data_IF_292237210696
#
_entry.id   IF_292237210696
#
_cell.length_a   1.000
_cell.length_b   1.000
_cell.length_c   1.000
_cell.angle_alpha   90.00
_cell.angle_beta   90.00
_cell.angle_gamma   90.00
#
_symmetry.space_group_name_H-M   'P 1'
#
loop_
_entity.id
_entity.type
_entity.pdbx_description
1 polymer ?
#
# COMPACT_ATOMS: atom_id res chain seq x y z
N UNK A 1 1.87 -24.41 -4.64
CA UNK A 1 2.44 -24.17 -6.08
C UNK A 1 3.80 -23.86 -6.30
N UNK A 2 4.02 -24.41 -6.98
CA UNK A 2 5.48 -24.72 -7.22
C UNK A 2 6.40 -23.78 -8.59
N UNK A 3 7.67 -23.26 -8.17
CA UNK A 3 8.34 -22.47 -9.24
C UNK A 3 8.30 -23.11 -10.55
N UNK A 4 8.16 -23.90 -11.02
CA UNK A 4 8.15 -25.15 -12.33
C UNK A 4 6.78 -25.23 -12.51
N UNK A 5 5.27 -24.74 -12.33
CA UNK A 5 4.57 -24.49 -12.46
C UNK A 5 3.95 -22.97 -13.11
N UNK A 6 4.89 -21.84 -13.01
CA UNK A 6 4.87 -20.96 -13.69
C UNK A 6 4.67 -21.07 -14.88
N UNK A 7 3.88 -19.96 -15.86
CA UNK A 7 4.41 -19.71 -17.39
C UNK A 7 5.53 -18.76 -17.70
N UNK A 8 6.44 -19.04 -19.02
CA UNK A 8 7.47 -17.97 -19.31
C UNK A 8 7.20 -16.62 -18.67
N UNK A 9 5.87 -15.71 -18.68
CA UNK A 9 6.10 -14.37 -18.19
C UNK A 9 6.16 -14.54 -17.25
N UNK A 10 5.23 -15.23 -15.79
CA UNK A 10 4.66 -15.48 -14.71
C UNK A 10 6.89 -15.75 -13.89
N UNK A 11 7.17 -16.63 -14.56
CA UNK A 11 9.01 -16.85 -14.22
C UNK A 11 9.66 -15.66 -14.22
N UNK A 12 9.60 -14.82 -15.50
CA UNK A 12 10.30 -13.40 -15.92
C UNK A 12 9.69 -12.66 -15.26
N UNK A 13 8.67 -12.79 -14.22
CA UNK A 13 8.26 -11.65 -13.41
C UNK A 13 9.25 -12.25 -12.44
N UNK A 14 9.00 -13.40 -11.68
CA UNK A 14 9.55 -13.96 -10.42
C UNK A 14 11.13 -13.47 -10.82
N UNK A 15 12.13 -13.67 -11.38
CA UNK A 15 13.09 -13.51 -11.83
C UNK A 15 13.50 -11.96 -12.00
N UNK A 16 13.19 -11.21 -11.70
CA UNK A 16 12.75 -9.61 -11.89
C UNK A 16 12.49 -9.29 -10.57
N UNK A 17 11.88 -10.23 -9.61
CA UNK A 17 11.17 -9.12 -8.26
C UNK A 17 12.59 -9.81 -7.77
N UNK A 18 13.37 -10.52 -7.93
CA UNK A 18 14.85 -11.26 -7.05
C UNK A 18 15.28 -10.82 -7.62
N UNK A 19 15.80 -10.15 -9.10
CA UNK A 19 16.73 -9.14 -9.27
C UNK A 19 17.02 -7.77 -8.75
N UNK A 20 15.35 -7.36 -8.43
CA UNK A 20 14.86 -6.56 -7.71
C UNK A 20 15.53 -6.04 -6.24
N UNK A 21 15.20 -7.52 -5.55
CA UNK A 21 15.74 -7.34 -4.22
C UNK A 21 17.14 -7.86 -4.22
N UNK A 22 17.46 -8.13 -4.78
CA UNK A 22 19.32 -8.40 -4.58
C UNK A 22 20.39 -7.46 -5.38
N UNK A 23 19.77 -6.36 -5.90
CA UNK A 23 20.35 -5.33 -6.71
C UNK A 23 20.19 -3.64 -6.46
N UNK A 24 18.65 -3.76 -6.07
CA UNK A 24 17.99 -2.34 -5.74
C UNK A 24 18.50 -2.31 -4.46
N UNK A 25 18.70 -0.17 -4.16
CA UNK A 25 19.18 0.06 -3.67
C UNK A 25 17.98 0.67 -2.44
N UNK A 26 16.37 0.13 -2.59
CA UNK A 26 15.26 0.63 -2.29
C UNK A 26 14.97 1.98 -2.89
N UNK A 27 15.29 2.23 -4.36
CA UNK A 27 14.39 3.10 -5.25
C UNK A 27 13.13 2.62 -5.79
N UNK A 28 12.20 3.33 -5.31
CA UNK A 28 11.02 2.85 -5.79
C UNK A 28 10.89 2.39 -7.37
N UNK A 29 10.37 1.16 -7.90
CA UNK A 29 10.27 0.70 -9.59
C UNK A 29 9.08 0.25 -9.63
N UNK A 30 8.21 0.57 -10.56
CA UNK A 30 7.23 0.28 -10.18
C UNK A 30 6.87 -0.91 -11.20
N UNK A 31 7.69 -1.50 -12.06
CA UNK A 31 7.81 -2.68 -12.37
C UNK A 31 8.12 -3.83 -11.27
N UNK A 32 8.32 -3.79 -10.63
CA UNK A 32 8.89 -4.05 -9.36
C UNK A 32 7.28 -4.77 -8.89
N UNK A 33 6.73 -3.42 -8.35
CA UNK A 33 5.90 -3.58 -8.02
C UNK A 33 4.13 -4.06 -8.74
N UNK A 34 4.15 -4.36 -9.50
CA UNK A 34 3.71 -4.89 -11.01
C UNK A 34 4.05 -6.38 -11.16
N UNK A 35 5.43 -7.09 -11.02
CA UNK A 35 5.75 -8.01 -10.68
C UNK A 35 5.24 -8.85 -9.96
N UNK A 36 5.62 -8.62 -8.28
CA UNK A 36 5.63 -9.07 -7.18
C UNK A 36 3.69 -8.84 -7.22
N UNK A 37 2.63 -8.15 -7.66
CA UNK A 37 1.49 -8.05 -7.54
C UNK A 37 0.84 -9.47 -8.91
N UNK A 38 1.05 -9.47 -9.48
CA UNK A 38 1.50 -10.78 -10.32
C UNK A 38 1.75 -11.88 -9.75
N UNK A 39 2.79 -12.05 -8.94
CA UNK A 39 2.83 -13.53 -8.41
C UNK A 39 2.18 -13.56 -7.03
N UNK A 40 1.83 -12.77 -6.18
CA UNK A 40 0.54 -12.37 -5.50
C UNK A 40 -0.77 -12.81 -5.90
N UNK A 41 -1.48 -12.52 -7.30
CA UNK A 41 -2.08 -13.14 -7.58
C UNK A 41 -2.58 -14.42 -7.89
N UNK A 42 -1.35 -14.99 -7.88
CA UNK A 42 -1.51 -16.31 -8.19
C UNK A 42 -0.91 -16.99 -7.03
N UNK A 43 -0.37 -17.06 -6.15
CA UNK A 43 -0.23 -17.52 -4.46
C UNK A 43 -1.64 -17.11 -3.65
N UNK A 44 -2.05 -15.85 -3.97
CA UNK A 44 -3.88 -16.18 -3.43
C UNK A 44 -4.87 -16.57 -3.93
N UNK A 45 -4.89 -16.91 -5.58
CA UNK A 45 -5.60 -18.38 -5.82
C UNK A 45 -5.53 -19.63 -6.00
N UNK A 46 -4.66 -19.72 -4.87
CA UNK A 46 -4.61 -21.21 -4.60
C UNK A 46 -4.49 -20.94 -2.69
N UNK A 47 -3.94 -19.84 -1.88
CA UNK A 47 -3.61 -19.82 -0.84
C UNK A 47 -4.38 -18.50 -0.13
N UNK A 48 -5.64 -18.19 -0.53
CA UNK A 48 -5.92 -16.92 0.26
C UNK A 48 -5.59 -15.99 1.26
N UNK A 49 -6.05 -17.14 2.65
CA UNK A 49 -5.75 -16.55 3.66
C UNK A 49 -4.44 -16.75 4.11
N UNK A 50 -3.62 -17.86 3.65
CA UNK A 50 -1.80 -17.62 3.60
C UNK A 50 -1.04 -17.08 3.10
N UNK A 51 -1.67 -16.06 1.84
CA UNK A 51 -0.95 -15.43 0.51
C UNK A 51 0.42 -14.82 1.01
N UNK A 52 0.42 -14.08 2.28
CA UNK A 52 1.52 -13.41 2.50
C UNK A 52 2.86 -14.89 3.53
N UNK A 53 2.57 -15.57 4.09
CA UNK A 53 3.46 -16.83 4.23
C UNK A 53 4.08 -17.57 3.30
N UNK A 54 3.09 -17.51 2.55
CA UNK A 54 2.99 -18.09 1.10
C UNK A 54 4.22 -17.69 0.21
N UNK A 55 4.33 -16.53 0.16
CA UNK A 55 4.94 -15.44 -0.43
C UNK A 55 6.60 -15.75 -0.36
N UNK A 56 6.42 -15.80 0.97
CA UNK A 56 7.95 -15.43 2.00
C UNK A 56 8.69 -17.60 1.45
N UNK A 57 7.77 -18.47 1.52
CA UNK A 57 8.83 -19.59 1.35
C UNK A 57 8.45 -19.85 0.07
N UNK A 58 8.06 -19.29 -0.99
CA UNK A 58 7.52 -19.12 -2.74
C UNK A 58 9.12 -18.64 -3.14
N UNK A 59 9.45 -17.34 -2.73
CA UNK A 59 10.86 -16.44 -2.79
C UNK A 59 12.01 -17.66 -2.30
N UNK A 60 12.29 -17.78 -1.39
CA UNK A 60 13.11 -18.86 -1.16
C UNK A 60 12.96 -19.77 -1.76
N UNK A 61 12.17 -20.80 -2.02
CA UNK A 61 12.11 -21.89 -3.23
C UNK A 61 12.76 -21.44 -4.73
N UNK A 62 12.37 -20.28 -5.19
CA UNK A 62 12.77 -19.51 -5.97
C UNK A 62 13.80 -19.38 -6.27
N UNK A 63 14.94 -18.75 -5.55
CA UNK A 63 16.17 -18.57 -5.22
C UNK A 63 16.81 -19.45 -5.58
N UNK A 64 16.57 -20.72 -4.58
CA UNK A 64 17.49 -22.24 -4.64
C UNK A 64 17.35 -22.93 -6.37
N UNK A 65 15.82 -22.97 -7.18
CA UNK A 65 15.83 -22.60 -8.01
C UNK A 65 16.61 -22.12 -9.16
N UNK A 66 16.42 -21.06 -9.43
CA UNK A 66 17.08 -20.09 -10.79
C UNK A 66 18.78 -20.24 -9.87
N UNK A 67 18.77 -20.01 -8.86
CA UNK A 67 20.55 -20.60 -8.37
C UNK A 67 21.13 -21.56 -8.96
N UNK A 68 20.67 -22.66 -9.29
CA UNK A 68 20.70 -23.99 -10.11
C UNK A 68 20.68 -24.12 -11.12
N UNK A 69 20.12 -22.93 -12.46
CA UNK A 69 19.68 -23.17 -13.49
C UNK A 69 20.19 -21.72 -14.26
N UNK A 70 20.82 -20.83 -13.70
CA UNK A 70 21.40 -19.27 -14.22
C UNK A 70 22.25 -18.86 -13.26
N UNK A 71 23.48 -18.68 -14.06
CA UNK A 71 24.52 -18.22 -13.11
C UNK A 71 24.58 -16.68 -12.74
N UNK A 72 23.50 -15.87 -13.25
CA UNK A 72 22.99 -14.85 -12.54
C UNK A 72 22.79 -14.50 -11.55
N UNK A 73 22.15 -16.07 -10.44
CA UNK A 73 21.36 -15.65 -9.82
C UNK A 73 22.39 -16.77 -8.50
N UNK A 74 23.66 -17.01 -8.90
CA UNK A 74 24.62 -17.61 -7.92
C UNK A 74 24.75 -17.02 -6.71
N UNK A 75 24.85 -15.39 -6.73
CA UNK A 75 25.15 -14.53 -5.89
C UNK A 75 23.61 -14.01 -5.20
N UNK A 76 23.25 -14.49 -4.31
CA UNK A 76 22.17 -14.34 -3.83
C UNK A 76 21.36 -13.63 -2.24
N UNK A 77 22.78 -13.03 -1.56
CA UNK A 77 23.32 -13.11 -0.28
C UNK A 77 22.30 -11.78 0.19
N UNK A 78 22.68 -10.34 -0.86
CA UNK A 78 21.63 -9.83 -0.46
C UNK A 78 20.00 -9.86 -0.64
N UNK A 79 19.38 -10.68 -1.57
CA UNK A 79 17.95 -10.85 -1.84
C UNK A 79 17.34 -12.02 -0.25
N UNK A 80 18.17 -12.83 0.20
CA UNK A 80 18.07 -13.33 1.10
C UNK A 80 17.96 -12.93 2.53
N UNK A 81 18.65 -11.94 2.58
CA UNK A 81 19.24 -11.36 4.09
C UNK A 81 17.68 -10.10 3.91
N UNK A 82 17.25 -9.71 2.48
CA UNK A 82 16.27 -8.33 2.75
C UNK A 82 15.12 -9.21 2.97
N UNK A 83 14.39 -10.27 2.21
CA UNK A 83 13.46 -11.30 2.62
C UNK A 83 13.34 -11.41 4.11
N UNK A 84 14.25 -12.18 4.91
CA UNK A 84 14.41 -12.57 5.83
C UNK A 84 14.24 -11.62 6.93
N UNK A 85 15.01 -10.15 6.72
CA UNK A 85 14.36 -9.18 7.46
C UNK A 85 13.21 -8.77 7.30
N UNK A 86 13.10 -8.40 6.45
CA UNK A 86 11.36 -7.67 5.68
C UNK A 86 10.14 -8.80 6.83
N UNK A 87 10.25 -10.26 6.09
CA UNK A 87 9.14 -11.25 7.21
C UNK A 87 9.20 -11.31 8.34
N UNK A 88 10.39 -11.79 9.00
CA UNK A 88 11.05 -12.40 9.86
C UNK A 88 11.24 -10.97 11.16
N UNK A 89 11.48 -9.43 10.56
CA UNK A 89 11.87 -8.71 11.33
C UNK A 89 10.71 -7.29 11.66
N UNK A 90 10.91 -7.26 9.89
CA UNK A 90 9.91 -6.04 10.02
C UNK A 90 8.27 -6.03 10.21
N UNK A 91 7.65 -6.90 9.03
CA UNK A 91 6.28 -7.31 9.01
C UNK A 91 5.66 -8.04 10.93
N UNK A 92 6.72 -8.90 10.87
CA UNK A 92 6.19 -9.19 12.65
C UNK A 92 6.43 -8.66 13.12
N UNK A 93 6.96 -7.62 13.40
CA UNK A 93 7.24 -6.26 14.41
C UNK A 93 6.39 -5.15 14.61
N UNK A 94 5.90 -4.72 12.93
CA UNK A 94 4.79 -3.84 12.64
C UNK A 94 3.55 -4.51 13.04
N UNK A 95 3.03 -5.90 13.37
CA UNK A 95 1.54 -6.44 13.57
C UNK A 95 1.55 -6.39 15.19
N UNK A 96 2.77 -6.59 15.48
CA UNK A 96 2.73 -7.16 17.12
C UNK A 96 2.86 -5.67 17.90
N UNK A 97 3.44 -4.55 17.14
CA UNK A 97 3.70 -3.07 17.75
C UNK A 97 1.83 -2.21 17.62
N UNK A 98 1.65 -3.01 16.69
CA UNK A 98 0.07 -2.33 16.00
C UNK A 98 -1.21 -2.96 16.55
N UNK A 99 -0.81 -3.92 17.53
CA UNK A 99 -1.92 -5.28 17.84
C UNK A 99 -2.85 -4.26 18.43
N UNK A 100 -2.99 -3.73 19.37
CA UNK A 100 -3.56 -2.57 20.29
C UNK A 100 -4.67 -1.91 19.62
N UNK A 101 -4.38 -1.24 18.25
CA UNK A 101 -4.73 -0.44 17.43
C UNK A 101 -5.69 -0.98 16.54
N UNK A 102 -5.06 -2.23 15.83
CA UNK A 102 -5.30 -3.14 14.67
C UNK A 102 -5.77 -4.17 14.76
N UNK A 103 -6.23 -4.58 16.54
CA UNK A 103 -6.98 -5.96 17.06
C UNK A 103 -8.10 -6.74 16.49
N UNK A 104 -8.84 -5.89 15.58
CA UNK A 104 -10.07 -6.51 14.88
C UNK A 104 -9.53 -6.27 12.89
N UNK A 105 -8.23 -6.41 13.11
CA UNK A 105 -7.73 -6.84 11.58
C UNK A 105 -6.96 -8.31 11.21
N UNK A 106 -7.03 -8.82 10.66
CA UNK A 106 -6.04 -10.09 9.92
C UNK A 106 -4.99 -9.54 9.50
N UNK A 107 -3.97 -9.70 9.52
CA UNK A 107 -2.69 -9.66 9.14
C UNK A 107 -2.94 -9.95 7.59
N UNK A 108 -3.71 -10.98 7.14
CA UNK A 108 -4.34 -11.42 5.47
C UNK A 108 -4.78 -9.56 5.15
N UNK A 109 -5.48 -9.28 6.04
CA UNK A 109 -6.03 -7.76 5.10
C UNK A 109 -4.92 -6.74 5.02
N UNK A 110 -3.72 -6.76 5.88
CA UNK A 110 -3.02 -5.69 6.46
C UNK A 110 -1.97 -5.65 5.11
N UNK A 111 -1.32 -7.49 5.13
CA UNK A 111 -0.47 -7.42 4.48
C UNK A 111 -0.81 -8.06 2.73
N UNK A 112 -1.11 -6.91 1.93
CA UNK A 112 -1.09 -7.08 0.37
C UNK A 112 0.30 -6.24 -0.34
N UNK A 113 0.57 -7.22 -1.58
CA UNK A 113 1.45 -7.02 -2.30
C UNK A 113 2.19 -5.91 -2.36
N UNK A 114 1.73 -4.80 -2.53
CA UNK A 114 2.13 -3.52 -2.22
C UNK A 114 2.85 -2.70 -0.81
N UNK A 115 2.03 -3.35 0.43
CA UNK A 115 2.54 -3.11 1.89
C UNK A 115 4.01 -3.62 1.99
N UNK A 116 3.95 -4.92 1.63
CA UNK A 116 5.14 -5.92 1.57
C UNK A 116 6.25 -5.72 0.53
N UNK A 117 5.60 -4.76 -0.42
CA UNK A 117 6.61 -3.62 -1.55
C UNK A 117 7.09 -2.86 -0.74
N UNK A 118 6.59 -2.21 0.25
CA UNK A 118 6.78 -0.88 0.26
C UNK A 118 8.06 -1.41 1.92
N UNK A 119 7.52 -2.48 2.45
CA UNK A 119 8.42 -3.02 3.46
C UNK A 119 10.06 -3.07 2.86
N UNK A 120 9.51 -4.00 1.27
CA UNK A 120 11.32 -4.44 1.18
C UNK A 120 11.87 -2.94 0.54
N UNK A 121 11.23 -1.96 -0.02
CA UNK A 121 11.53 -0.68 -0.30
C UNK A 121 12.13 -0.18 0.74
N UNK A 122 11.91 0.33 1.97
CA UNK A 122 12.90 0.61 3.29
C UNK A 122 13.37 -0.39 3.77
N UNK A 123 13.91 -1.68 3.83
CA UNK A 123 14.56 -2.85 4.28
C UNK A 123 16.21 -2.32 3.15
N UNK A 124 15.66 -2.45 1.72
CA UNK A 124 16.66 -2.05 0.89
C UNK A 124 17.41 -0.48 1.01
N UNK A 125 16.69 0.26 1.12
CA UNK A 125 17.06 1.66 1.66
C UNK A 125 17.91 2.20 2.61
N UNK A 126 18.16 1.28 3.63
CA UNK A 126 19.09 1.09 4.70
C UNK A 126 21.10 1.43 4.49
N UNK A 127 21.06 0.49 3.00
CA UNK A 127 22.61 -0.21 2.49
C UNK A 127 22.93 -1.10 2.72
N UNK A 128 24.02 -1.52 2.61
CA UNK A 128 24.29 -3.43 2.29
C UNK A 128 24.40 -3.74 3.53
N UNK A 129 24.02 -3.35 4.58
CA UNK A 129 24.18 -3.35 6.47
C UNK A 129 23.35 -4.07 6.84
N UNK A 130 22.53 -4.99 6.29
CA UNK A 130 21.52 -5.95 6.23
C UNK A 130 21.28 -6.59 7.87
N UNK A 131 22.28 -7.47 7.63
CA UNK A 131 22.41 -7.99 9.24
C UNK A 131 22.37 -7.52 10.75
N UNK A 132 22.88 -6.15 10.58
CA UNK A 132 22.67 -5.10 11.95
C UNK A 132 21.65 -4.31 11.87
N UNK A 133 20.76 -4.42 10.77
CA UNK A 133 19.50 -3.57 11.20
C UNK A 133 18.65 -3.30 12.39
N UNK A 134 18.55 -2.06 12.60
CA UNK A 134 17.76 -1.85 14.01
C UNK A 134 16.41 -1.90 13.62
N UNK A 135 15.50 -2.76 14.31
CA UNK A 135 14.05 -2.83 13.81
C UNK A 135 13.31 -1.81 14.17
N UNK A 136 13.48 -1.10 15.47
CA UNK A 136 13.00 -0.25 15.84
C UNK A 136 13.11 1.23 15.17
N UNK A 137 14.10 1.10 14.68
CA UNK A 137 14.55 2.08 13.70
C UNK A 137 13.79 2.30 12.32
N UNK A 138 14.15 0.96 11.80
CA UNK A 138 12.86 0.71 10.41
C UNK A 138 11.15 0.86 10.79
N UNK A 139 10.76 0.02 12.10
CA UNK A 139 9.21 0.46 12.12
C UNK A 139 9.11 1.98 12.50
N UNK A 140 9.51 3.18 12.89
CA UNK A 140 9.78 4.34 13.37
C UNK A 140 9.55 4.62 11.72
N UNK A 141 10.90 4.48 10.93
CA UNK A 141 10.31 4.63 9.20
C UNK A 141 9.43 4.66 8.42
N UNK A 142 8.80 3.22 8.77
CA UNK A 142 7.95 2.52 8.02
C UNK A 142 6.70 3.03 8.49
N UNK A 143 6.07 3.32 10.03
CA UNK A 143 4.63 3.59 10.38
C UNK A 143 5.13 6.07 9.95
N UNK A 144 5.15 6.14 8.70
CA UNK A 144 4.78 7.57 7.69
C UNK A 144 3.90 7.98 7.78
N UNK A 145 2.13 7.50 8.35
CA UNK A 145 0.94 8.01 8.73
C UNK A 145 0.51 8.05 10.17
N UNK A 146 0.28 9.58 10.39
CA UNK A 146 -0.76 9.88 11.35
C UNK A 146 -2.14 10.02 11.46
N UNK A 147 -2.64 10.17 10.23
CA UNK A 147 -3.63 11.21 9.88
C UNK A 147 -4.02 12.80 10.43
N UNK A 148 -5.24 12.92 10.37
CA UNK A 148 -6.02 14.06 11.08
C UNK A 148 -5.51 14.25 12.93
N UNK A 149 -4.39 14.63 13.41
CA UNK A 149 -4.17 14.17 14.53
C UNK A 149 -4.14 15.74 14.84
N UNK A 150 -5.31 16.83 15.89
CA UNK A 150 -4.56 18.03 16.33
C UNK A 150 -3.91 17.65 17.39
N UNK A 151 -2.60 18.24 17.59
CA UNK A 151 -1.93 18.31 18.88
C UNK A 151 -1.97 19.71 19.32
N UNK A 152 -1.95 19.55 20.99
CA UNK A 152 -2.16 20.65 21.93
C UNK A 152 -0.95 21.37 21.64
N UNK A 153 -0.80 22.96 21.18
CA UNK A 153 0.19 24.04 21.19
C UNK A 153 -0.12 24.39 22.67
N UNK A 154 0.96 24.28 23.17
CA UNK A 154 1.34 25.45 24.77
C UNK A 154 2.23 26.08 24.10
N UNK A 155 1.81 27.65 24.74
CA UNK A 155 2.78 28.63 24.74
C UNK A 155 4.52 28.63 24.29
N UNK A 156 4.50 27.05 25.57
CA UNK A 156 5.87 26.89 25.78
C UNK A 156 6.65 25.52 25.44
N UNK A 157 5.41 24.92 24.67
CA UNK A 157 6.09 23.54 24.40
C UNK A 157 4.91 22.86 23.19
N UNK A 158 5.83 22.37 21.87
CA UNK A 158 4.90 21.95 20.63
C UNK A 158 5.06 20.53 21.45
N UNK A 159 3.85 19.90 22.16
CA UNK A 159 3.82 18.44 21.78
C UNK A 159 3.55 17.71 20.79
N UNK A 160 4.68 16.28 21.05
CA UNK A 160 4.89 15.42 19.86
C UNK A 160 3.38 14.49 19.73
N UNK A 161 3.05 13.91 18.69
CA UNK A 161 2.03 12.40 18.76
C UNK A 161 3.09 11.52 19.20
N UNK A 162 2.21 10.65 20.10
CA UNK A 162 2.46 9.14 20.20
C UNK A 162 3.49 8.83 19.57
N UNK A 163 4.08 7.77 19.71
CA UNK A 163 5.21 7.07 18.36
C UNK A 163 4.07 5.89 17.95
N UNK A 164 3.01 5.18 19.20
CA UNK A 164 2.28 4.48 18.45
C UNK A 164 0.87 4.67 17.55
N UNK A 165 0.86 6.31 17.53
CA UNK A 165 -0.53 6.47 16.48
C UNK A 165 -0.24 6.82 15.19
N UNK A 166 1.48 6.55 14.81
CA UNK A 166 1.84 6.46 13.49
C UNK A 166 1.80 4.96 12.95
N UNK A 167 1.51 5.11 12.30
CA UNK A 167 1.38 3.64 11.16
C UNK A 167 1.55 3.30 9.57
N UNK A 168 1.88 2.73 8.77
CA UNK A 168 1.57 2.61 7.57
C UNK A 168 0.68 1.97 6.89
N UNK A 169 -0.10 3.36 6.41
CA UNK A 169 -1.34 3.30 5.65
C UNK A 169 -1.27 2.04 4.58
N UNK A 170 -2.20 1.44 4.52
CA UNK A 170 -2.46 -0.07 3.46
C UNK A 170 -2.44 0.03 1.72
N UNK A 171 -1.17 0.55 0.61
CA UNK A 171 -1.53 0.95 -0.31
C UNK A 171 -2.22 0.24 -1.57
N UNK A 172 -3.12 0.94 -1.91
CA UNK A 172 -4.29 0.05 -2.97
C UNK A 172 -4.01 0.29 -4.36
N UNK A 173 -2.48 1.64 -4.62
CA UNK A 173 -2.60 1.96 -6.02
C UNK A 173 -1.25 2.52 -5.71
N UNK A 174 -0.19 2.39 -7.02
CA UNK A 174 1.13 2.73 -6.91
C UNK A 174 1.51 3.49 -8.33
N UNK A 175 1.63 4.67 -8.41
CA UNK A 175 1.49 5.09 -9.99
C UNK A 175 2.82 4.41 -10.98
N UNK A 176 1.97 4.46 -11.65
CA UNK A 176 2.84 3.24 -12.58
C UNK A 176 2.58 1.65 -12.61
N UNK A 177 2.32 1.40 -11.24
CA UNK A 177 2.18 0.00 -11.06
C UNK A 177 0.53 -0.21 -11.18
N UNK A 178 -0.56 0.50 -11.11
CA UNK A 178 -1.77 0.92 -10.77
C UNK A 178 -2.33 0.36 -9.62
N UNK A 179 -3.85 -0.32 -9.80
CA UNK A 179 -4.20 -0.93 -8.12
C UNK A 179 -3.89 -2.10 -8.09
N UNK A 180 -3.29 -2.76 -6.67
CA UNK A 180 -2.87 -3.60 -6.01
C UNK A 180 -3.72 -4.89 -6.22
N UNK A 181 -3.59 -6.12 -6.05
CA UNK A 181 -4.26 -7.06 -6.16
C UNK A 181 -5.53 -7.28 -5.21
N UNK A 182 -6.43 -7.27 -4.92
CA UNK A 182 -7.49 -7.79 -4.13
C UNK A 182 -9.03 -7.11 -4.16
N UNK A 183 -9.68 -7.81 -2.78
CA UNK A 183 -11.13 -7.04 -3.28
C UNK A 183 -11.20 -5.65 -3.80
N UNK A 184 -10.40 -4.75 -3.33
CA UNK A 184 -10.40 -3.31 -3.83
C UNK A 184 -10.47 -2.70 -5.24
N UNK A 185 -9.27 -4.05 -5.96
CA UNK A 185 -8.09 -3.50 -6.97
C UNK A 185 -9.53 -3.09 -8.25
N UNK A 186 -10.22 -3.75 -8.56
CA UNK A 186 -11.42 -2.78 -10.21
C UNK A 186 -12.35 -1.97 -9.43
N UNK A 187 -12.32 -1.36 -8.09
CA UNK A 187 -13.00 -0.28 -7.91
C UNK A 187 -11.68 0.97 -8.07
N UNK A 188 -10.85 0.91 -7.29
CA UNK A 188 -9.38 1.41 -7.56
C UNK A 188 -8.75 1.74 -9.01
N UNK A 189 -8.86 0.65 -9.49
CA UNK A 189 -8.41 0.74 -11.00
C UNK A 189 -9.66 1.71 -12.16
N UNK A 190 -10.92 1.70 -11.52
CA UNK A 190 -11.74 2.38 -12.29
C UNK A 190 -11.70 3.48 -12.04
N UNK A 191 -11.74 4.14 -10.30
CA UNK A 191 -11.22 5.62 -9.72
C UNK A 191 -10.28 6.05 -10.56
N UNK A 192 -9.20 5.53 -10.89
CA UNK A 192 -7.85 6.26 -11.26
C UNK A 192 -7.96 6.33 -13.18
N UNK A 193 -8.90 5.67 -13.64
CA UNK A 193 -9.33 5.87 -14.75
C UNK A 193 -10.44 7.25 -15.30
N UNK A 194 -11.65 7.08 -13.75
CA UNK A 194 -12.03 8.32 -13.76
C UNK A 194 -11.38 9.61 -13.96
N UNK A 195 -10.56 9.82 -13.03
CA UNK A 195 -10.11 10.63 -12.60
C UNK A 195 -8.76 11.26 -13.86
N UNK A 196 -8.34 10.21 -14.58
CA UNK A 196 -7.61 10.56 -15.56
C UNK A 196 -8.42 11.03 -16.67
N UNK A 197 -9.53 11.09 -17.00
CA UNK A 197 -10.46 11.01 -18.08
C UNK A 197 -11.69 12.23 -17.41
N UNK A 198 -10.96 12.86 -16.11
CA UNK A 198 -11.98 13.70 -16.02
C UNK A 198 -10.89 15.26 -16.59
N UNK A 199 -12.40 16.05 -17.28
CA UNK A 199 -12.19 17.40 -17.49
C UNK A 199 -11.12 18.55 -16.91
N UNK A 200 -10.22 18.76 -17.71
CA UNK A 200 -8.79 19.45 -17.24
C UNK A 200 -9.04 20.65 -16.38
N UNK A 201 -10.20 20.98 -16.48
CA UNK A 201 -10.61 22.80 -16.35
C UNK A 201 -11.80 21.90 -14.37
N UNK A 202 -12.10 20.98 -14.48
CA UNK A 202 -12.42 20.55 -13.36
C UNK A 202 -11.57 20.13 -12.88
N UNK A 203 -10.74 19.60 -13.21
CA UNK A 203 -9.49 19.05 -12.20
C UNK A 203 -8.57 20.22 -11.62
N UNK A 204 -8.21 21.79 -12.77
CA UNK A 204 -8.15 22.39 -11.76
C UNK A 204 -8.98 23.04 -11.21
N UNK A 205 -9.91 22.96 -11.32
CA UNK A 205 -11.03 23.77 -9.99
C UNK A 205 -10.86 23.03 -8.75
N UNK A 206 -10.96 21.42 -8.69
CA UNK A 206 -10.64 20.71 -7.45
C UNK A 206 -9.16 21.00 -7.10
N UNK A 207 -8.40 21.57 -7.65
CA UNK A 207 -6.44 21.48 -7.35
C UNK A 207 -6.08 20.46 -7.14
N UNK A 208 -6.56 19.67 -8.62
CA UNK A 208 -6.09 18.21 -8.51
C UNK A 208 -5.05 18.04 -9.54
N UNK A 209 -4.02 17.45 -9.70
CA UNK A 209 -3.07 16.78 -10.89
C UNK A 209 -2.64 15.63 -10.91
N UNK A 210 -3.43 14.98 -11.43
CA UNK A 210 -3.69 13.02 -11.49
C UNK A 210 -2.05 12.98 -11.83
N UNK A 211 -1.05 13.37 -12.09
CA UNK A 211 0.05 13.12 -12.37
C UNK A 211 1.02 13.05 -11.26
N UNK A 212 0.50 14.19 -10.21
CA UNK A 212 0.92 14.06 -8.85
C UNK A 212 0.91 12.80 -7.75
N UNK A 213 -0.65 12.20 -8.00
CA UNK A 213 -1.54 10.90 -7.02
C UNK A 213 0.03 9.59 -7.53
N UNK A 214 0.75 9.48 -6.25
CA UNK A 214 1.39 8.84 -6.03
C UNK A 214 1.36 6.94 -5.87
N UNK A 215 -0.12 7.59 -4.86
CA UNK A 215 -0.08 5.99 -3.97
C UNK A 215 -1.55 6.44 -3.46
N UNK A 216 -2.61 5.82 -3.71
CA UNK A 216 -3.84 5.58 -3.02
C UNK A 216 -3.77 4.73 -1.49
N UNK A 217 -4.28 4.79 -0.42
CA UNK A 217 -4.07 3.90 0.58
C UNK A 217 -5.52 4.08 1.19
N UNK A 218 -5.29 3.35 1.82
CA UNK A 218 -6.44 3.06 3.22
C UNK A 218 -5.93 2.85 4.74
N UNK A 219 -6.06 3.34 5.40
CA UNK A 219 -6.17 3.46 6.46
C UNK A 219 -6.85 2.61 7.41
N UNK A 220 -5.93 1.58 8.11
CA UNK A 220 -6.16 0.35 8.87
C UNK A 220 -7.15 0.39 10.02
N UNK A 221 -7.30 1.71 10.61
CA UNK A 221 -7.54 1.78 12.13
C UNK A 221 -9.07 1.74 11.86
N UNK A 222 -10.24 1.70 12.49
CA UNK A 222 -11.06 1.68 12.61
C UNK A 222 -11.45 2.68 13.29
N UNK A 223 -12.46 3.08 12.72
CA UNK A 223 -12.80 4.63 12.30
C UNK A 223 -14.34 4.42 13.55
N UNK A 224 -13.93 5.67 14.69
CA UNK A 224 -14.70 5.94 15.56
C UNK A 224 -15.71 7.12 15.32
N UNK A 225 -17.02 6.75 15.30
CA UNK A 225 -18.18 7.61 14.84
C UNK A 225 -18.30 8.66 15.57
N UNK A 226 -17.82 8.41 16.98
CA UNK A 226 -17.98 9.53 18.51
C UNK A 226 -16.99 10.42 18.59
N UNK A 227 -15.71 10.61 18.12
CA UNK A 227 -14.51 10.84 18.06
C UNK A 227 -14.74 12.03 17.40
N UNK A 228 -14.35 13.76 18.22
CA UNK A 228 -14.99 14.75 17.94
C UNK A 228 -14.30 15.33 16.62
N UNK A 229 -12.80 14.49 16.50
CA UNK A 229 -12.22 15.05 15.24
C UNK A 229 -12.89 14.23 14.15
N UNK A 230 -13.53 13.13 13.85
CA UNK A 230 -14.31 11.90 13.00
C UNK A 230 -15.65 12.84 12.53
N UNK A 231 -16.20 14.14 13.26
CA UNK A 231 -17.07 14.61 12.91
C UNK A 231 -17.42 16.07 11.93
N UNK A 232 -16.29 15.59 11.33
CA UNK A 232 -15.91 16.98 10.56
C UNK A 232 -16.16 16.73 8.99
N UNK A 233 -16.98 17.43 8.32
CA UNK A 233 -17.09 17.54 7.11
C UNK A 233 -15.94 16.19 6.38
N UNK A 234 -16.55 15.31 5.27
CA UNK A 234 -15.26 14.53 4.50
C UNK A 234 -14.15 13.99 5.11
N UNK A 235 -13.81 13.97 6.46
CA UNK A 235 -12.96 13.08 7.23
C UNK A 235 -13.55 11.38 7.36
N UNK A 236 -14.28 11.16 7.02
CA UNK A 236 -14.53 10.10 6.99
C UNK A 236 -14.63 9.23 5.66
N UNK A 237 -14.57 9.44 5.05
CA UNK A 237 -14.54 9.67 3.48
C UNK A 237 -12.60 9.32 3.31
N UNK A 238 -11.49 10.05 4.24
CA UNK A 238 -10.31 9.81 3.32
C UNK A 238 -9.98 11.36 3.59
N UNK A 239 -8.32 11.92 3.33
CA UNK A 239 -7.85 12.63 3.34
C UNK A 239 -6.27 12.85 2.06
N UNK A 240 -5.51 13.48 2.12
CA UNK A 240 -4.44 13.87 1.78
C UNK A 240 -3.71 14.05 2.60
N UNK A 241 -2.67 13.10 2.53
CA UNK A 241 -1.70 12.69 3.71
C UNK A 241 -0.88 13.88 3.87
N UNK A 242 -0.79 14.99 4.95
CA UNK A 242 0.39 15.96 5.17
C UNK A 242 1.61 15.94 5.45
N UNK A 243 1.94 14.71 5.19
CA UNK A 243 3.21 13.96 5.92
C UNK A 243 4.08 13.50 3.83
N UNK A 244 2.95 13.66 3.20
CA UNK A 244 3.83 13.29 2.01
C UNK A 244 2.86 13.93 1.07
N UNK A 245 4.57 14.98 0.75
CA UNK A 245 4.06 16.25 -0.16
C UNK A 245 5.43 16.03 -0.88
N UNK A 246 5.17 16.42 -2.04
CA UNK A 246 6.46 16.90 -3.29
C UNK A 246 7.26 17.86 -3.29
N UNK A 247 8.16 17.99 -4.08
CA UNK A 247 9.23 18.95 -3.78
C UNK A 247 8.63 20.66 -4.27
N UNK A 248 6.79 20.32 -5.02
CA UNK A 248 6.57 21.04 -5.39
C UNK A 248 5.89 21.43 -4.30
N UNK A 249 5.53 21.52 -3.17
CA UNK A 249 4.25 21.37 -2.27
C UNK A 249 3.12 20.67 -2.54
N UNK A 250 2.96 19.67 -3.39
CA UNK A 250 2.03 19.34 -3.56
C UNK A 250 1.68 17.64 -2.91
N UNK A 251 0.41 18.02 -2.84
CA UNK A 251 0.17 16.14 -2.01
C UNK A 251 0.19 14.64 -3.02
N UNK A 252 0.97 13.90 -2.75
CA UNK A 252 1.00 12.69 -3.61
C UNK A 252 0.49 11.58 -2.92
N UNK A 253 0.38 11.43 -1.77
CA UNK A 253 -0.42 10.07 -1.38
C UNK A 253 -1.81 10.64 -0.56
N UNK A 254 -3.09 9.77 -1.42
CA UNK A 254 -4.44 9.80 -0.81
C UNK A 254 -4.70 8.67 0.22
N UNK A 255 -5.25 8.52 1.47
CA UNK A 255 -5.60 8.19 2.34
C UNK A 255 -6.94 7.77 2.84
N UNK A 256 -8.06 6.43 2.57
CA UNK A 256 -9.39 6.64 2.33
C UNK A 256 -9.33 5.64 4.03
N UNK A 257 -10.74 6.00 4.17
CA UNK A 257 -10.92 5.39 5.59
C UNK A 257 -11.65 4.04 5.13
N UNK A 258 -11.06 3.05 5.82
CA UNK A 258 -11.56 1.62 5.32
C UNK A 258 -12.91 1.39 5.39
N UNK A 259 -13.52 1.65 6.26
CA UNK A 259 -15.13 1.92 6.53
C UNK A 259 -15.81 2.41 5.20
N UNK A 260 -15.26 3.35 4.55
CA UNK A 260 -16.08 3.87 3.28
C UNK A 260 -15.87 3.11 2.23
N UNK A 261 -14.32 2.45 2.40
CA UNK A 261 -13.84 1.23 1.04
C UNK A 261 -15.20 0.05 1.40
N UNK A 262 -15.41 -0.44 2.57
CA UNK A 262 -16.21 -1.69 2.76
C UNK A 262 -17.93 -1.34 2.15
N UNK A 263 -18.30 0.16 2.58
CA UNK A 263 -19.34 0.34 2.64
C UNK A 263 -19.73 0.68 1.02
N UNK A 264 -18.67 0.73 0.05
CA UNK A 264 -18.60 0.99 -1.39
C UNK A 264 -18.83 -0.32 -2.13
N UNK A 265 -18.13 -1.44 -1.28
CA UNK A 265 -18.22 -2.77 -1.97
C UNK A 265 -19.28 -3.63 -1.12
N UNK A 266 -19.73 -3.40 -0.21
CA UNK A 266 -21.08 -3.58 0.17
C UNK A 266 -22.14 -3.57 -1.01
N UNK A 267 -22.24 -2.54 -1.08
CA UNK A 267 -23.71 -2.22 -1.88
C UNK A 267 -23.91 -3.51 -3.07
N UNK A 268 -22.62 -3.58 -4.13
CA UNK A 268 -22.66 -4.67 -5.41
C UNK A 268 -22.67 -5.96 -4.64
N UNK A 269 -22.61 -6.49 -3.31
CA UNK A 269 -22.60 -7.75 -2.36
C UNK A 269 -24.52 -7.69 -2.28
N UNK A 270 -25.11 -6.62 -1.97
CA UNK A 270 -25.97 -6.82 -1.20
C UNK A 270 -27.11 -6.65 -2.32
N UNK A 271 -27.14 -6.12 -3.62
CA UNK A 271 -27.98 -5.70 -5.00
C UNK A 271 -27.19 -6.54 -5.87
N UNK A 272 -27.40 -7.73 -5.74
CA UNK A 272 -26.85 -8.65 -7.10
C UNK A 272 -27.77 -8.61 -7.73
N UNK A 273 -29.08 -7.94 -8.03
CA UNK A 273 -29.25 -7.74 -8.63
C UNK A 273 -29.53 -6.24 -10.01
N UNK A 274 -28.17 -5.35 -8.89
CA UNK A 274 -27.90 -4.34 -10.29
C UNK A 274 -26.90 -5.00 -11.66
N UNK A 275 -26.81 -4.41 -11.97
CA UNK A 275 -25.58 -4.87 -13.40
C UNK A 275 -24.27 -4.66 -12.51
N UNK A 276 -23.56 -5.91 -12.63
CA UNK A 276 -22.49 -5.76 -11.90
C UNK A 276 -21.49 -4.67 -12.30
N UNK A 277 -21.43 -4.11 -13.55
CA UNK A 277 -20.21 -2.80 -13.88
C UNK A 277 -20.94 -1.47 -13.35
N UNK A 278 -22.31 -1.33 -13.35
CA UNK A 278 -22.76 -0.24 -13.54
C UNK A 278 -22.31 -0.05 -12.10
N UNK A 279 -23.24 -1.02 -10.96
CA UNK A 279 -22.54 -0.90 -9.37
C UNK A 279 -20.78 -0.32 -9.12
N UNK A 280 -20.11 -1.28 -10.62
CA UNK A 280 -18.91 -0.97 -10.36
C UNK A 280 -18.51 0.85 -10.49
N UNK A 281 -19.08 0.84 -11.40
CA UNK A 281 -18.91 2.02 -12.02
C UNK A 281 -19.76 3.45 -10.80
N UNK A 282 -20.56 3.09 -10.47
CA UNK A 282 -21.35 4.11 -9.44
C UNK A 282 -20.38 3.85 -7.87
N UNK A 283 -19.01 3.18 -7.66
CA UNK A 283 -18.54 3.23 -6.68
C UNK A 283 -17.60 3.83 -7.23
N UNK A 284 -16.49 3.93 -8.09
CA UNK A 284 -15.74 4.03 -8.40
C UNK A 284 -15.87 5.78 -8.74
N UNK A 285 -17.02 6.01 -9.52
CA UNK A 285 -17.57 7.26 -9.52
C UNK A 285 -17.61 8.30 -8.30
N UNK A 286 -17.92 7.83 -7.19
CA UNK A 286 -18.47 7.87 -5.60
C UNK A 286 -16.82 8.05 -4.90
N UNK A 287 -15.84 6.99 -5.18
CA UNK A 287 -14.55 7.46 -4.66
C UNK A 287 -13.81 8.53 -6.16
N UNK A 288 -13.61 8.83 -6.62
CA UNK A 288 -13.56 9.90 -7.61
C UNK A 288 -14.09 11.18 -7.35
N UNK A 289 -15.30 11.34 -7.10
CA UNK A 289 -15.69 12.72 -6.54
C UNK A 289 -15.36 12.72 -4.95
N UNK A 290 -15.29 11.96 -4.16
CA UNK A 290 -14.37 12.13 -2.80
C UNK A 290 -13.01 12.87 -3.21
N UNK A 291 -12.16 11.99 -3.65
CA UNK A 291 -10.72 12.60 -3.89
C UNK A 291 -11.04 14.11 -4.77
N UNK A 292 -11.89 14.31 -5.86
CA UNK A 292 -12.06 15.99 -6.12
C UNK A 292 -12.40 16.81 -4.95
N UNK A 293 -13.28 16.72 -4.18
CA UNK A 293 -13.59 17.32 -3.34
C UNK A 293 -12.70 17.64 -2.14
N UNK A 294 -11.94 16.76 -1.79
CA UNK A 294 -10.73 16.66 -0.88
C UNK A 294 -9.89 17.52 -1.11
N UNK A 295 -9.43 17.24 -2.73
CA UNK A 295 -8.66 18.04 -3.30
C UNK A 295 -9.08 19.67 -3.36
N UNK A 296 -10.09 19.88 -3.58
CA UNK A 296 -11.02 21.27 -3.42
C UNK A 296 -11.14 22.03 -2.28
N UNK A 297 -11.08 21.09 -1.35
CA UNK A 297 -10.54 21.63 -0.09
C UNK A 297 -9.57 21.60 0.90
N UNK A 298 -8.78 21.09 0.15
CA UNK A 298 -7.06 21.12 0.61
C UNK A 298 -6.20 22.25 -0.23
N UNK A 299 -6.70 22.32 -1.34
CA UNK A 299 -5.89 23.26 -2.51
C UNK A 299 -4.70 22.07 -3.05
N UNK A 300 -3.88 22.69 -3.51
CA UNK A 300 -2.91 22.00 -4.45
C UNK A 300 -1.30 21.66 -3.12
N UNK A 301 -2.17 22.15 -1.98
CA UNK A 301 -0.87 21.64 -0.62
C UNK A 301 -0.73 22.48 0.62
#
# INVERSE_FOLDING_TARGET
MKVSELNSDELTALEQVLGYLNFSAGTQDPRFYNNLNLIWKKLTAVYPEETWTRLYDFLFEAIDHLSQQNDAFTNNDQSRVVIETTFDQLLRTYFMFHQDLLFHQSEIQLFNSYFIGRAFDLVLSQGPDFENLNTETLLRQFNDFIGYRPVATLESQKIQPYTHEWLRPVPLYIQGSGACEGPYQRVIDKTVKLLAETDEELLREACLDTNNLKEIAFDPRSYDFDHPANKRPNHHFGMWDPHHIDQQGCYDRFVIQKVTLDALMQRQIDRPDLDAEEALFEAAAVLAGTILMSSGINGWG
#
